data_IF_410375414696
#
_entry.id   IF_410375414696
#
_cell.length_a   1.000
_cell.length_b   1.000
_cell.length_c   1.000
_cell.angle_alpha   90.00
_cell.angle_beta   90.00
_cell.angle_gamma   90.00
#
_symmetry.space_group_name_H-M   'P 1'
#
loop_
_entity.id
_entity.type
_entity.pdbx_description
1 polymer ?
#
# COMPACT_ATOMS: atom_id res chain seq x y z
N UNK A 1 -12.15 19.81 -1.71
CA UNK A 1 -10.44 19.12 -1.43
C UNK A 1 -11.00 17.72 -0.22
N UNK A 2 -10.97 16.59 -0.73
CA UNK A 2 -11.22 15.40 0.17
C UNK A 2 -9.82 15.28 1.10
N UNK A 3 -9.76 15.73 2.28
CA UNK A 3 -8.82 15.76 3.47
C UNK A 3 -8.54 13.95 3.48
N UNK A 4 -7.24 14.18 3.22
CA UNK A 4 -6.72 12.61 3.51
C UNK A 4 -6.73 12.78 5.34
N UNK A 5 -7.47 11.33 5.53
CA UNK A 5 -8.10 10.55 6.45
C UNK A 5 -6.86 9.73 7.06
N UNK A 6 -5.95 10.85 8.43
CA UNK A 6 -4.60 9.86 8.53
C UNK A 6 -5.26 8.26 9.55
N UNK A 7 -6.36 8.25 10.11
CA UNK A 7 -6.85 7.60 10.77
C UNK A 7 -7.69 6.32 9.63
N UNK A 8 -7.92 6.34 9.13
CA UNK A 8 -8.31 5.27 7.69
C UNK A 8 -8.11 5.65 6.14
N UNK A 9 -7.90 4.78 5.79
CA UNK A 9 -8.02 4.23 4.10
C UNK A 9 -9.70 4.69 3.78
N UNK A 10 -9.72 5.73 2.63
CA UNK A 10 -10.80 6.05 1.52
C UNK A 10 -10.54 5.51 0.40
N UNK A 11 -9.64 5.23 -0.22
CA UNK A 11 -9.60 4.65 -1.93
C UNK A 11 -10.07 3.69 -1.80
N UNK A 12 -10.71 3.29 -2.90
CA UNK A 12 -10.81 1.93 -2.84
C UNK A 12 -12.23 1.25 -2.19
N UNK A 13 -12.78 0.42 -1.67
CA UNK A 13 -13.77 -0.25 -1.12
C UNK A 13 -13.05 -0.30 0.18
N UNK A 14 -13.48 0.17 1.75
CA UNK A 14 -13.72 0.41 3.06
C UNK A 14 -15.20 -0.02 3.52
N UNK A 15 -14.70 -0.06 4.67
CA UNK A 15 -16.18 -0.04 5.64
C UNK A 15 -16.28 0.92 6.95
N UNK A 16 -17.52 1.85 6.73
CA UNK A 16 -17.93 2.45 7.65
C UNK A 16 -18.08 1.62 9.17
N UNK A 17 -18.16 2.55 10.46
CA UNK A 17 -18.44 1.78 11.82
C UNK A 17 -19.91 0.93 11.97
N UNK A 18 -20.55 1.44 10.46
CA UNK A 18 -21.87 0.58 10.86
C UNK A 18 -21.94 -0.52 9.77
N UNK A 19 -20.32 -0.90 9.24
CA UNK A 19 -20.72 -2.01 8.19
C UNK A 19 -21.19 -1.97 6.82
N UNK A 20 -21.57 -0.37 6.45
CA UNK A 20 -21.89 -0.33 5.09
C UNK A 20 -20.25 0.24 4.05
N UNK A 21 -20.57 -0.56 2.79
CA UNK A 21 -19.54 -0.25 2.18
C UNK A 21 -19.28 1.26 1.51
N UNK A 22 -18.01 1.84 1.96
CA UNK A 22 -17.78 3.25 1.01
C UNK A 22 -16.46 2.99 -0.13
N UNK A 23 -17.18 3.10 -1.31
CA UNK A 23 -16.38 3.04 -2.41
C UNK A 23 -15.72 4.74 -2.63
N UNK A 24 -14.51 4.73 -2.62
CA UNK A 24 -14.06 6.08 -3.48
C UNK A 24 -12.95 6.07 -4.65
N UNK A 25 -13.34 6.81 -5.90
CA UNK A 25 -12.30 5.82 -7.00
C UNK A 25 -11.92 7.64 -7.44
N UNK A 26 -10.66 7.82 -7.96
CA UNK A 26 -10.08 8.92 -8.50
C UNK A 26 -10.10 8.30 -9.88
N UNK A 27 -11.08 9.02 -11.02
CA UNK A 27 -11.18 9.07 -12.27
C UNK A 27 -11.96 10.51 -12.81
N UNK A 28 -10.80 11.52 -13.33
CA UNK A 28 -11.14 12.67 -13.10
C UNK A 28 -12.02 12.95 -14.97
N UNK A 29 -11.44 12.45 -16.02
CA UNK A 29 -11.87 11.79 -17.10
C UNK A 29 -12.74 11.15 -17.77
N UNK A 30 -13.30 10.33 -16.53
CA UNK A 30 -14.67 9.60 -16.68
C UNK A 30 -15.93 10.27 -16.90
N UNK A 31 -16.58 9.74 -17.89
CA UNK A 31 -18.02 10.58 -17.78
C UNK A 31 -19.09 9.39 -16.73
N UNK A 32 -18.73 8.19 -16.42
CA UNK A 32 -19.67 7.19 -15.80
C UNK A 32 -18.40 6.58 -15.40
N UNK A 33 -18.46 6.32 -13.95
CA UNK A 33 -17.92 5.27 -13.14
C UNK A 33 -18.67 3.93 -12.15
N UNK A 34 -18.89 2.97 -12.47
CA UNK A 34 -19.85 2.01 -11.51
C UNK A 34 -18.62 0.69 -10.78
N UNK A 35 -19.40 0.13 -9.67
CA UNK A 35 -18.73 -0.89 -9.56
C UNK A 35 -19.26 -2.37 -9.95
N UNK A 36 -18.94 -2.78 -10.33
CA UNK A 36 -19.25 -4.07 -11.21
C UNK A 36 -19.77 -5.42 -10.35
N UNK A 37 -20.01 -5.86 -9.12
CA UNK A 37 -20.11 -6.76 -9.22
C UNK A 37 -20.04 -8.02 -9.23
N UNK A 38 -19.26 -9.59 -9.60
CA UNK A 38 -19.52 -9.76 -10.78
C UNK A 38 -20.22 -11.02 -10.25
N UNK A 39 -20.24 -11.85 -8.84
CA UNK A 39 -21.38 -13.08 -8.63
C UNK A 39 -22.54 -12.95 -8.20
N UNK A 40 -22.54 -11.25 -8.28
CA UNK A 40 -24.11 -10.73 -7.47
C UNK A 40 -24.83 -10.23 -9.31
N UNK A 41 -23.72 -10.15 -10.32
CA UNK A 41 -24.00 -9.29 -12.13
C UNK A 41 -24.93 -8.14 -11.38
N UNK A 42 -24.33 -7.27 -10.62
CA UNK A 42 -24.89 -6.11 -10.15
C UNK A 42 -24.18 -4.69 -10.13
N UNK A 43 -24.32 -4.19 -11.35
CA UNK A 43 -24.26 -2.74 -11.30
C UNK A 43 -24.43 -1.77 -10.50
N UNK A 44 -23.09 -1.01 -9.65
CA UNK A 44 -23.89 0.15 -8.62
C UNK A 44 -23.32 1.34 -9.08
N UNK A 45 -23.54 2.40 -9.14
CA UNK A 45 -23.29 3.43 -9.66
C UNK A 45 -22.24 4.31 -8.91
N UNK A 46 -21.21 4.98 -9.11
CA UNK A 46 -20.87 6.71 -8.29
C UNK A 46 -21.08 7.45 -8.76
N UNK A 47 -21.43 8.50 -7.55
CA UNK A 47 -21.83 10.40 -7.87
C UNK A 47 -20.47 10.58 -8.38
N UNK A 48 -20.39 11.54 -8.94
CA UNK A 48 -19.35 12.52 -9.13
C UNK A 48 -19.26 13.61 -8.42
N UNK A 49 -18.24 13.68 -7.76
CA UNK A 49 -17.72 14.52 -6.67
C UNK A 49 -16.65 15.84 -6.85
N UNK A 50 -16.29 16.38 -6.38
CA UNK A 50 -15.44 17.66 -6.80
C UNK A 50 -13.94 16.45 -7.19
N UNK A 51 -13.32 17.59 -7.98
CA UNK A 51 -11.46 17.08 -8.50
C UNK A 51 -11.36 15.55 -9.16
N UNK A 52 -12.92 15.33 -9.57
CA UNK A 52 -12.59 14.26 -10.06
C UNK A 52 -12.90 12.71 -9.48
N UNK A 53 -13.05 12.92 -8.46
CA UNK A 53 -13.53 12.01 -7.61
C UNK A 53 -15.20 10.94 -7.91
N UNK A 54 -15.29 9.90 -7.71
CA UNK A 54 -16.01 9.04 -7.83
C UNK A 54 -16.69 8.32 -6.23
N UNK A 55 -17.68 8.55 -5.92
CA UNK A 55 -17.98 7.99 -4.58
C UNK A 55 -19.71 7.17 -4.41
N UNK A 56 -19.40 6.10 -3.95
CA UNK A 56 -21.07 5.90 -3.38
C UNK A 56 -20.87 4.93 -1.56
N UNK A 57 -21.67 5.04 -1.04
CA UNK A 57 -21.96 4.45 0.18
C UNK A 57 -23.36 2.94 -0.15
N UNK A 58 -23.06 1.75 0.30
CA UNK A 58 -24.00 0.83 0.04
C UNK A 58 -23.59 -0.43 1.08
N UNK A 59 -24.37 -0.70 1.15
CA UNK A 59 -24.80 -2.37 1.73
C UNK A 59 -25.00 -3.38 1.14
N UNK A 60 -24.49 -3.16 -0.32
CA UNK A 60 -24.46 -4.21 -1.25
C UNK A 60 -23.71 -4.99 -1.31
N UNK A 61 -22.46 -4.30 -0.98
CA UNK A 61 -20.65 -4.83 -1.15
C UNK A 61 -20.44 -5.59 0.29
N UNK A 62 -19.89 -6.55 0.37
CA UNK A 62 -19.54 -7.42 1.56
C UNK A 62 -18.08 -7.72 1.53
N UNK A 63 -17.03 -8.22 2.57
CA UNK A 63 -15.96 -9.09 1.87
C UNK A 63 -16.36 -10.24 1.26
N UNK A 64 -15.21 -10.73 0.69
CA UNK A 64 -15.04 -11.05 -0.67
C UNK A 64 -15.85 -11.11 -1.57
N UNK A 65 -16.92 -10.06 -1.92
CA UNK A 65 -17.61 -10.03 -3.05
C UNK A 65 -15.96 -9.30 -4.06
N UNK A 66 -15.76 -10.31 -5.33
CA UNK A 66 -15.45 -9.86 -6.41
C UNK A 66 -16.06 -8.92 -7.14
N UNK A 67 -15.04 -7.83 -7.53
CA UNK A 67 -15.48 -6.66 -8.26
C UNK A 67 -14.86 -6.28 -9.05
N UNK A 68 -15.42 -4.72 -10.12
CA UNK A 68 -14.34 -4.16 -11.18
C UNK A 68 -14.88 -3.38 -10.77
N UNK A 69 -13.98 -2.06 -11.12
CA UNK A 69 -14.31 -0.15 -11.74
C UNK A 69 -14.90 -0.52 -13.00
N UNK A 70 -16.15 0.21 -13.55
CA UNK A 70 -16.67 -0.09 -14.84
C UNK A 70 -16.51 1.55 -15.01
N UNK A 71 -15.41 1.99 -15.92
CA UNK A 71 -15.24 3.45 -16.71
C UNK A 71 -15.67 3.23 -17.84
N UNK A 72 -16.66 4.17 -17.98
CA UNK A 72 -17.36 4.41 -19.49
C UNK A 72 -17.55 3.62 -19.97
N UNK A 73 -18.11 2.06 -19.28
CA UNK A 73 -18.63 0.25 -20.08
C UNK A 73 -17.05 -0.55 -20.11
N UNK A 74 -16.44 0.60 -19.59
CA UNK A 74 -14.83 -0.65 -19.60
C UNK A 74 -14.43 -1.19 -18.11
N UNK A 75 -14.57 -2.78 -17.72
CA UNK A 75 -14.61 -3.28 -16.82
C UNK A 75 -12.83 -3.01 -16.59
N UNK A 76 -12.57 -2.89 -15.31
CA UNK A 76 -10.75 -2.64 -15.10
C UNK A 76 -11.03 -2.92 -13.17
N UNK A 77 -9.79 -3.65 -13.16
CA UNK A 77 -9.32 -3.76 -11.44
C UNK A 77 -9.00 -2.49 -10.77
N UNK A 78 -9.68 -2.16 -9.60
CA UNK A 78 -9.62 -1.05 -8.80
C UNK A 78 -8.38 -0.72 -8.77
N UNK A 79 -7.43 0.59 -9.33
CA UNK A 79 -6.16 0.75 -8.59
C UNK A 79 -5.85 0.78 -7.29
N UNK A 80 -6.73 0.96 -6.03
CA UNK A 80 -6.96 0.60 -4.91
C UNK A 80 -7.45 -0.59 -4.27
N UNK A 81 -7.23 -1.35 -4.78
CA UNK A 81 -7.50 -2.91 -4.31
C UNK A 81 -6.66 -3.14 -3.84
N UNK A 82 -7.08 -4.10 -2.59
CA UNK A 82 -6.02 -4.62 -1.72
C UNK A 82 -5.65 -5.90 -1.88
N UNK A 83 -6.77 -6.44 -2.83
CA UNK A 83 -6.06 -7.91 -3.12
C UNK A 83 -6.61 -8.43 -4.45
N UNK A 84 -5.84 -8.79 -5.26
CA UNK A 84 -6.47 -9.50 -6.45
C UNK A 84 -6.08 -10.72 -7.17
N UNK A 85 -6.96 -11.59 -6.14
CA UNK A 85 -6.59 -12.94 -6.27
C UNK A 85 -6.24 -13.74 -7.32
N UNK A 86 -6.80 -13.39 -8.40
CA UNK A 86 -6.58 -14.14 -9.98
C UNK A 86 -5.68 -13.16 -11.11
N UNK A 87 -4.17 -12.40 -10.23
CA UNK A 87 -3.90 -11.36 -10.76
C UNK A 87 -4.39 -10.33 -11.31
N UNK A 88 -3.17 -9.47 -12.37
CA UNK A 88 -3.24 -8.40 -12.38
C UNK A 88 -4.27 -7.71 -13.37
N UNK A 89 -5.23 -8.99 -14.08
CA UNK A 89 -6.22 -8.53 -15.01
C UNK A 89 -7.09 -9.10 -14.87
N UNK A 90 -7.02 -10.01 -13.18
CA UNK A 90 -8.44 -10.38 -12.85
C UNK A 90 -9.78 -9.53 -12.01
N UNK A 91 -10.63 -10.02 -11.13
CA UNK A 91 -11.13 -8.41 -10.60
C UNK A 91 -10.66 -8.32 -9.14
N UNK A 92 -10.41 -6.92 -8.98
CA UNK A 92 -10.70 -6.86 -7.59
C UNK A 92 -11.49 -7.89 -6.13
N UNK A 93 -10.83 -8.45 -5.48
CA UNK A 93 -11.86 -8.53 -4.14
C UNK A 93 -11.93 -7.45 -2.81
N UNK A 94 -13.09 -7.60 -2.28
CA UNK A 94 -13.43 -6.65 -1.55
C UNK A 94 -12.28 -7.53 0.08
N UNK A 95 -11.39 -6.88 0.54
CA UNK A 95 -10.90 -7.19 1.71
C UNK A 95 -11.30 -6.34 3.25
N UNK A 96 -11.95 -6.75 4.23
CA UNK A 96 -12.37 -5.92 5.68
C UNK A 96 -10.88 -5.74 6.11
N UNK A 97 -9.66 -5.31 5.93
CA UNK A 97 -8.41 -5.48 6.93
C UNK A 97 -8.31 -4.87 8.42
N UNK A 98 -9.28 -4.16 8.56
CA UNK A 98 -9.84 -3.55 10.40
C UNK A 98 -10.56 -4.83 10.25
N UNK A 99 -10.62 -6.51 10.08
CA UNK A 99 -11.29 -7.34 10.33
C UNK A 99 -10.10 -8.34 11.23
N UNK A 100 -9.01 -8.01 10.57
CA UNK A 100 -8.14 -9.10 11.35
C UNK A 100 -7.70 -8.48 13.31
N UNK A 101 -7.46 -9.33 13.69
CA UNK A 101 -7.54 -9.76 15.22
C UNK A 101 -5.84 -9.99 15.60
N UNK A 102 -4.95 -8.29 15.60
CA UNK A 102 -3.82 -8.50 16.17
C UNK A 102 -4.01 -8.92 17.55
N UNK A 103 -2.96 -9.18 17.47
CA UNK A 103 -2.38 -9.71 19.26
C UNK A 103 -1.29 -9.15 19.62
N UNK A 104 -0.46 -7.64 19.01
CA UNK A 104 0.52 -7.10 18.96
C UNK A 104 0.20 -5.37 19.94
N UNK A 105 -0.93 -5.59 20.95
CA UNK A 105 -1.27 -4.83 21.61
C UNK A 105 -0.16 -3.76 22.45
N UNK A 106 0.84 -4.70 23.10
CA UNK A 106 2.04 -4.45 23.62
C UNK A 106 3.01 -4.11 22.39
N UNK A 107 3.04 -4.35 21.58
CA UNK A 107 4.08 -3.85 20.46
C UNK A 107 4.40 -2.48 20.72
N UNK A 108 6.31 -2.54 20.81
CA UNK A 108 6.39 -1.16 20.69
C UNK A 108 7.84 -1.27 19.98
N UNK A 109 7.60 -0.33 18.80
CA UNK A 109 8.97 -0.74 17.93
C UNK A 109 10.27 -0.25 18.27
N UNK A 110 11.54 -1.04 18.30
CA UNK A 110 12.76 -0.72 18.80
C UNK A 110 13.09 0.43 18.42
N UNK A 111 14.01 1.20 18.80
CA UNK A 111 14.60 2.09 18.50
C UNK A 111 15.38 1.94 17.05
N UNK A 112 15.56 2.88 16.22
CA UNK A 112 16.21 2.43 14.15
C UNK A 112 17.18 2.26 14.93
N UNK A 113 18.10 2.37 15.72
CA UNK A 113 20.29 2.55 15.71
C UNK A 113 20.08 0.90 16.55
N UNK A 114 19.12 0.60 16.73
CA UNK A 114 19.32 -1.40 17.37
C UNK A 114 18.73 -2.00 16.76
N UNK A 115 18.62 -1.87 15.13
CA UNK A 115 18.35 -2.27 14.67
C UNK A 115 19.33 -3.36 13.30
N UNK A 116 19.13 -4.89 13.69
CA UNK A 116 19.99 -5.39 12.98
C UNK A 116 19.25 -5.94 12.05
N UNK A 117 19.26 -5.79 10.24
CA UNK A 117 18.14 -5.94 9.29
C UNK A 117 18.78 -7.05 8.73
N UNK A 118 18.24 -7.82 8.57
CA UNK A 118 17.87 -8.74 7.48
C UNK A 118 16.70 -8.75 6.52
N UNK A 119 17.64 -8.68 5.24
CA UNK A 119 16.90 -8.28 3.83
C UNK A 119 16.27 -9.65 3.38
N UNK A 120 15.03 -9.88 3.23
CA UNK A 120 14.60 -11.08 2.30
C UNK A 120 13.60 -11.21 1.29
N UNK A 121 13.28 -11.75 0.67
CA UNK A 121 12.34 -11.84 -0.65
C UNK A 121 11.55 -13.16 -0.01
N UNK A 122 10.38 -12.73 -0.15
CA UNK A 122 8.82 -13.65 0.39
C UNK A 122 8.88 -14.73 -0.79
N UNK A 123 8.96 -14.64 -1.67
CA UNK A 123 8.88 -15.96 -2.81
C UNK A 123 10.14 -17.05 -2.72
N UNK A 124 11.49 -16.48 -2.35
CA UNK A 124 12.59 -17.22 -2.16
C UNK A 124 13.12 -17.31 -1.09
N UNK A 125 12.71 -17.26 0.36
CA UNK A 125 13.24 -17.27 1.39
C UNK A 125 12.91 -18.24 2.03
N UNK A 126 11.78 -19.32 1.63
CA UNK A 126 10.93 -20.41 2.13
C UNK A 126 10.88 -21.03 1.17
N UNK A 127 10.87 -22.70 1.49
CA UNK A 127 10.60 -23.83 0.49
C UNK A 127 9.13 -23.20 -0.20
N UNK A 128 8.07 -22.73 0.29
CA UNK A 128 6.57 -22.17 0.05
C UNK A 128 6.29 -21.18 -0.92
N UNK A 129 7.61 -20.15 -0.66
CA UNK A 129 7.78 -18.96 -1.07
C UNK A 129 6.50 -17.97 -0.52
N UNK A 130 5.61 -18.29 0.54
CA UNK A 130 4.81 -17.57 0.82
C UNK A 130 4.76 -16.56 2.46
N UNK A 131 3.89 -15.90 2.96
CA UNK A 131 4.14 -15.16 4.20
C UNK A 131 4.13 -16.20 5.40
N UNK A 132 3.40 -17.66 5.15
CA UNK A 132 3.32 -18.69 5.68
C UNK A 132 4.81 -19.32 6.35
N UNK A 133 5.67 -19.25 4.87
CA UNK A 133 7.13 -19.92 5.27
C UNK A 133 8.05 -18.81 5.81
N UNK A 134 7.73 -17.54 6.08
CA UNK A 134 8.46 -16.61 6.32
C UNK A 134 8.33 -16.98 7.95
N UNK A 135 7.32 -17.13 8.47
CA UNK A 135 6.36 -17.44 9.80
C UNK A 135 7.39 -18.23 10.53
N UNK A 136 7.47 -19.19 9.61
CA UNK A 136 8.11 -20.53 10.00
C UNK A 136 9.50 -20.85 10.46
N UNK A 137 9.98 -19.59 9.89
CA UNK A 137 11.58 -19.13 10.27
C UNK A 137 11.85 -18.05 11.18
N UNK A 138 11.09 -17.59 11.38
CA UNK A 138 11.25 -16.48 12.30
C UNK A 138 12.26 -16.97 13.89
N UNK A 139 11.93 -18.53 14.38
CA UNK A 139 12.71 -18.63 15.30
C UNK A 139 14.02 -18.68 14.63
N UNK A 140 14.71 -18.99 14.18
CA UNK A 140 15.96 -18.97 13.28
C UNK A 140 16.81 -17.73 13.34
N UNK A 141 15.63 -16.37 12.81
CA UNK A 141 15.73 -15.44 12.49
C UNK A 141 16.40 -14.59 14.17
N UNK A 142 15.32 -15.14 15.12
CA UNK A 142 15.59 -14.56 16.66
C UNK A 142 16.82 -15.22 17.06
N UNK A 143 17.28 -16.17 17.08
CA UNK A 143 18.33 -17.70 17.29
C UNK A 143 19.58 -16.75 16.39
N UNK A 144 19.68 -15.82 15.26
CA UNK A 144 20.57 -15.22 14.25
C UNK A 144 20.73 -13.78 15.15
N UNK A 145 19.91 -13.63 16.39
CA UNK A 145 20.23 -12.12 16.42
C UNK A 145 19.60 -10.89 15.85
N UNK A 146 18.75 -11.33 14.76
CA UNK A 146 18.06 -10.31 13.94
C UNK A 146 16.91 -9.54 14.72
N UNK A 147 16.55 -8.48 14.53
CA UNK A 147 15.47 -7.35 15.32
C UNK A 147 14.64 -7.11 14.21
N UNK A 148 15.16 -6.93 13.01
CA UNK A 148 13.87 -6.35 11.83
C UNK A 148 14.40 -7.03 10.90
N UNK A 149 13.08 -7.29 10.12
CA UNK A 149 13.19 -8.01 8.62
C UNK A 149 13.26 -6.75 7.55
N UNK A 150 13.31 -6.93 6.87
CA UNK A 150 13.23 -5.94 5.41
C UNK A 150 12.57 -6.79 4.43
N UNK A 151 11.53 -6.73 4.44
CA UNK A 151 10.80 -7.52 3.20
C UNK A 151 10.87 -6.61 1.38
N UNK A 152 10.98 -7.30 0.57
CA UNK A 152 11.32 -6.85 -0.84
C UNK A 152 9.93 -6.72 -1.11
N UNK A 153 9.57 -5.56 -2.33
CA UNK A 153 8.30 -5.34 -2.63
C UNK A 153 6.81 -6.59 -2.18
N UNK A 154 5.98 -6.36 -2.20
CA UNK A 154 4.45 -7.28 -1.96
C UNK A 154 3.75 -6.57 -2.68
N UNK A 155 3.73 -5.56 -3.27
CA UNK A 155 2.84 -5.04 -4.55
C UNK A 155 2.33 -5.92 -5.37
N UNK A 156 1.85 -6.10 -5.70
CA UNK A 156 0.83 -7.27 -6.96
C UNK A 156 1.54 -6.93 -8.27
N UNK A 157 2.26 -7.65 -8.32
CA UNK A 157 2.96 -7.89 -9.90
C UNK A 157 2.28 -9.16 -10.68
N UNK A 158 2.68 -9.21 -11.85
CA UNK A 158 2.23 -10.01 -13.02
C UNK A 158 2.84 -11.66 -12.60
N UNK A 159 2.42 -12.65 -12.58
CA UNK A 159 2.94 -14.07 -12.23
C UNK A 159 2.83 -14.12 -10.71
N UNK A 160 4.31 -14.83 -10.62
CA UNK A 160 4.57 -15.21 -9.68
C UNK A 160 5.66 -15.27 -9.01
N UNK A 161 7.07 -14.58 -10.11
CA UNK A 161 8.29 -15.19 -9.93
C UNK A 161 8.74 -13.16 -10.18
N UNK A 162 9.24 -12.27 -9.30
CA UNK A 162 9.31 -11.08 -9.87
C UNK A 162 9.93 -10.41 -7.98
N UNK A 163 10.90 -10.22 -8.04
CA UNK A 163 11.22 -9.34 -6.61
C UNK A 163 10.65 -8.10 -6.27
N UNK A 164 9.71 -7.91 -6.68
CA UNK A 164 8.35 -7.13 -6.38
C UNK A 164 8.94 -5.34 -6.92
N UNK A 165 9.60 -5.23 -8.03
CA UNK A 165 9.86 -4.25 -8.34
C UNK A 165 8.82 -3.64 -9.51
N UNK A 166 8.10 -4.72 -9.98
CA UNK A 166 7.37 -4.08 -11.42
C UNK A 166 5.93 -4.61 -11.05
N UNK A 167 6.00 -3.95 -9.54
CA UNK A 167 4.17 -4.51 -9.36
C UNK A 167 3.43 -2.96 -10.15
N UNK A 168 2.15 -3.14 -9.55
CA UNK A 168 1.11 -2.55 -10.69
C UNK A 168 -0.02 -2.15 -9.70
N UNK A 169 -0.18 -2.57 -8.56
CA UNK A 169 -1.50 -2.36 -7.88
C UNK A 169 -0.48 -2.15 -6.49
N UNK A 170 -0.03 -1.09 -6.21
CA UNK A 170 0.58 -0.67 -4.88
C UNK A 170 -0.18 -0.92 -3.55
N UNK A 171 -1.75 -1.14 -3.44
CA UNK A 171 -1.84 -1.69 -2.66
C UNK A 171 -2.54 -3.10 -2.48
N UNK A 172 -2.11 -3.65 -3.60
CA UNK A 172 -2.58 -5.35 -3.15
C UNK A 172 -1.34 -5.62 -3.17
N UNK A 173 -1.47 -6.73 -1.68
CA UNK A 173 -0.35 -7.28 -1.38
C UNK A 173 -0.33 -8.81 -2.37
N UNK A 174 0.44 -9.21 -3.27
CA UNK A 174 0.94 -10.21 -3.96
C UNK A 174 0.34 -11.53 -3.86
N UNK A 175 -0.90 -11.69 -4.53
CA UNK A 175 -1.68 -13.59 -4.36
C UNK A 175 -1.05 -14.56 -4.22
N UNK A 176 0.24 -14.70 -4.70
CA UNK A 176 1.25 -15.74 -4.60
C UNK A 176 1.94 -16.15 -3.30
N UNK A 177 2.13 -15.12 -2.35
CA UNK A 177 2.81 -14.97 -1.44
C UNK A 177 1.41 -15.06 -0.04
N UNK A 178 0.75 -15.26 -0.31
CA UNK A 178 -0.82 -15.54 0.27
C UNK A 178 -1.64 -14.41 0.80
N UNK A 179 -1.81 -13.12 -0.27
CA UNK A 179 -2.15 -12.22 -0.10
C UNK A 179 -2.10 -11.59 1.21
N UNK A 180 -3.45 -10.28 1.48
CA UNK A 180 -3.71 -9.51 2.77
C UNK A 180 -3.29 -10.02 3.95
N UNK A 181 -4.42 -10.98 4.19
CA UNK A 181 -4.65 -11.46 5.79
C UNK A 181 -3.02 -12.31 6.19
N UNK A 182 -2.37 -12.84 4.76
CA UNK A 182 -1.12 -13.65 5.25
C UNK A 182 -0.05 -12.46 5.88
N UNK A 183 -0.14 -11.36 5.00
CA UNK A 183 0.52 -10.36 5.07
C UNK A 183 0.31 -9.70 6.89
N UNK A 184 -0.64 -9.65 7.08
CA UNK A 184 -1.03 -9.41 8.41
C UNK A 184 -0.55 -10.48 9.72
N UNK A 185 -0.72 -11.54 9.52
CA UNK A 185 -0.23 -12.36 10.30
C UNK A 185 1.21 -12.71 9.98
N UNK A 186 1.78 -12.26 9.06
CA UNK A 186 3.40 -12.44 9.50
C UNK A 186 3.53 -11.14 10.19
N UNK A 187 3.42 -10.24 10.13
CA UNK A 187 3.62 -8.55 10.90
C UNK A 187 3.51 -9.32 12.64
N UNK A 188 2.16 -9.79 12.63
CA UNK A 188 1.96 -9.93 14.13
C UNK A 188 2.23 -10.92 14.96
N UNK A 189 3.13 -11.98 14.28
CA UNK A 189 3.80 -12.92 14.74
C UNK A 189 5.17 -12.68 14.87
N UNK A 190 5.73 -11.43 13.94
CA UNK A 190 6.97 -10.61 13.68
C UNK A 190 7.00 -10.16 15.07
N UNK A 191 5.92 -9.31 15.47
CA UNK A 191 6.00 -8.29 16.76
C UNK A 191 5.78 -9.15 18.39
N UNK A 192 5.16 -10.11 18.20
CA UNK A 192 5.49 -11.80 18.74
C UNK A 192 6.83 -12.35 19.48
N UNK A 193 7.13 -12.21 18.24
CA UNK A 193 8.85 -12.84 18.61
C UNK A 193 9.98 -11.63 18.91
N UNK A 194 9.42 -10.44 19.13
CA UNK A 194 10.37 -8.58 19.02
C UNK A 194 11.10 -8.59 18.06
N UNK A 195 10.77 -8.58 16.48
CA UNK A 195 11.46 -8.78 15.27
C UNK A 195 10.34 -7.49 14.73
N UNK A 196 10.74 -6.06 14.33
CA UNK A 196 10.19 -5.03 13.34
C UNK A 196 9.91 -5.36 12.31
N UNK A 197 9.27 -4.75 11.59
CA UNK A 197 9.18 -5.11 9.86
C UNK A 197 8.88 -3.98 8.88
N UNK A 198 10.08 -3.35 8.10
CA UNK A 198 10.45 -3.33 7.36
C UNK A 198 9.71 -3.38 6.18
N UNK A 199 8.95 -2.40 5.64
CA UNK A 199 8.38 -2.89 3.84
C UNK A 199 9.16 -2.19 2.86
N UNK A 200 9.83 -2.99 1.80
CA UNK A 200 10.22 -1.87 0.18
C UNK A 200 9.16 -1.45 -0.21
N UNK A 201 9.15 -0.60 -0.73
CA UNK A 201 7.78 -0.04 -1.03
C UNK A 201 8.38 1.24 -2.67
N UNK A 202 8.31 0.66 -3.23
CA UNK A 202 8.19 0.99 -4.97
C UNK A 202 6.97 2.24 -5.56
N UNK A 203 7.63 4.04 -5.11
CA UNK A 203 6.56 5.10 -5.65
C UNK A 203 7.21 5.85 -6.75
N UNK A 204 8.38 5.53 -7.07
CA UNK A 204 8.99 6.26 -7.89
C UNK A 204 8.63 5.81 -9.21
N UNK A 205 8.43 4.43 -9.62
CA UNK A 205 7.65 3.90 -11.03
C UNK A 205 6.92 2.57 -10.83
N UNK A 206 6.00 2.24 -11.64
CA UNK A 206 5.38 0.94 -11.95
C UNK A 206 5.70 0.12 -12.95
N UNK A 207 5.52 -1.11 -12.96
CA UNK A 207 5.36 -2.70 -13.92
C UNK A 207 4.36 -1.90 -14.79
N UNK A 208 4.63 -2.00 -15.83
CA UNK A 208 4.34 -2.17 -17.17
C UNK A 208 2.96 -3.28 -17.82
N UNK A 209 3.00 -4.55 -17.04
CA UNK A 209 2.15 -5.33 -16.87
C UNK A 209 0.78 -5.31 -16.23
N UNK A 210 -0.10 -5.16 -17.11
CA UNK A 210 -1.26 -4.93 -15.93
C UNK A 210 -1.49 -3.84 -15.43
N UNK A 211 -0.81 -2.58 -15.83
CA UNK A 211 -0.78 -1.44 -15.59
C UNK A 211 -2.30 -0.73 -15.51
N UNK A 212 -3.10 -0.76 -15.11
CA UNK A 212 -4.22 -0.03 -15.29
C UNK A 212 -4.31 1.55 -14.94
N UNK A 213 -3.37 2.07 -13.86
CA UNK A 213 -3.40 3.49 -13.96
C UNK A 213 -3.90 4.52 -14.45
N UNK A 214 -3.19 4.46 -15.93
CA UNK A 214 -3.06 5.41 -17.26
C UNK A 214 -4.57 5.18 -17.27
N UNK A 215 -5.48 4.46 -17.44
CA UNK A 215 -6.97 4.27 -17.85
C UNK A 215 -7.85 4.96 -16.36
N UNK A 216 -7.57 5.49 -15.59
CA UNK A 216 -8.01 5.85 -14.38
C UNK A 216 -7.65 7.43 -14.64
N UNK A 217 -6.59 8.08 -14.90
CA UNK A 217 -5.78 9.18 -15.11
C UNK A 217 -4.77 9.66 -15.22
N UNK A 218 -4.39 10.99 -15.09
CA UNK A 218 -2.64 11.60 -15.18
C UNK A 218 -2.02 11.08 -14.51
N UNK A 219 -1.77 9.81 -14.00
CA UNK A 219 -0.73 9.36 -12.88
C UNK A 219 0.61 9.51 -13.11
N UNK A 220 1.10 9.15 -14.10
CA UNK A 220 2.48 9.56 -15.17
C UNK A 220 2.55 10.82 -15.48
N UNK A 221 3.44 11.26 -16.14
CA UNK A 221 3.66 12.61 -16.36
C UNK A 221 4.77 12.38 -17.66
N UNK A 222 4.86 12.80 -18.86
CA UNK A 222 6.03 12.90 -19.66
C UNK A 222 6.70 13.97 -19.50
N UNK A 223 6.97 15.30 -18.46
CA UNK A 223 7.75 15.87 -17.73
C UNK A 223 8.76 15.90 -17.63
N UNK A 224 8.90 14.33 -17.30
CA UNK A 224 10.60 13.89 -16.85
C UNK A 224 10.62 12.76 -17.62
N UNK A 225 11.85 12.01 -18.04
CA UNK A 225 11.99 10.63 -18.24
C UNK A 225 12.83 10.09 -17.20
N UNK A 226 12.60 8.64 -16.90
CA UNK A 226 13.05 8.28 -16.16
C UNK A 226 13.63 6.79 -16.60
N UNK A 227 14.60 5.86 -15.94
CA UNK A 227 15.02 4.90 -16.47
C UNK A 227 14.05 3.76 -16.96
N UNK A 228 12.43 4.06 -16.26
CA UNK A 228 11.68 2.87 -16.08
C UNK A 228 10.39 3.85 -17.18
N UNK A 229 11.17 4.79 -18.11
CA UNK A 229 9.84 4.92 -18.65
C UNK A 229 9.48 6.89 -18.19
N UNK A 230 7.73 6.79 -18.28
CA UNK A 230 7.68 8.15 -17.96
C UNK A 230 7.43 8.41 -16.33
N UNK A 231 7.24 9.29 -15.61
CA UNK A 231 7.84 9.89 -13.99
C UNK A 231 6.77 9.57 -13.64
N UNK A 232 6.53 9.42 -12.51
CA UNK A 232 5.15 9.37 -11.47
C UNK A 232 4.79 10.87 -11.15
N UNK A 233 3.58 11.06 -11.76
CA UNK A 233 3.24 12.74 -11.47
C UNK A 233 3.05 13.40 -10.18
N UNK A 234 4.07 13.89 -9.97
CA UNK A 234 3.93 13.96 -8.51
C UNK A 234 3.83 15.78 -8.90
N UNK A 235 4.15 16.67 -9.58
CA UNK A 235 4.14 17.79 -9.41
C UNK A 235 3.59 18.73 -11.15
N UNK A 236 2.53 17.44 -11.99
CA UNK A 236 1.92 18.41 -12.91
C UNK A 236 0.95 18.67 -12.57
N UNK A 237 0.57 18.67 -13.87
CA UNK A 237 -1.61 19.19 -13.37
C UNK A 237 -2.63 17.76 -13.03
N UNK A 238 -2.92 17.64 -11.78
CA UNK A 238 -3.42 16.81 -11.15
C UNK A 238 -3.11 16.36 -10.12
N UNK A 239 -1.53 16.46 -9.99
CA UNK A 239 -1.06 15.94 -9.24
C UNK A 239 -1.28 15.86 -7.59
N UNK A 240 -2.31 16.36 -7.07
CA UNK A 240 -2.87 16.36 -5.78
C UNK A 240 -3.43 14.95 -5.50
N UNK A 241 -3.92 14.65 -6.48
CA UNK A 241 -4.98 12.85 -6.52
C UNK A 241 -3.67 12.15 -6.49
N UNK A 242 -2.64 12.20 -7.29
CA UNK A 242 -1.61 11.15 -7.67
C UNK A 242 -0.90 11.14 -6.16
N UNK A 243 -0.58 12.66 -5.30
CA UNK A 243 0.23 12.67 -4.22
C UNK A 243 -0.13 12.11 -3.05
N UNK A 244 -1.99 12.47 -3.29
CA UNK A 244 -2.95 11.93 -2.41
C UNK A 244 -3.15 10.04 -2.08
N UNK A 245 -2.70 9.61 -3.13
CA UNK A 245 -2.77 8.05 -3.76
C UNK A 245 -1.59 7.17 -2.80
N UNK A 246 -0.89 7.60 -3.24
CA UNK A 246 0.86 6.96 -2.85
C UNK A 246 0.77 8.01 -1.18
N UNK A 247 0.58 8.74 -0.51
CA UNK A 247 0.42 8.71 0.60
C UNK A 247 -0.61 7.74 1.48
N UNK A 248 -1.52 7.63 0.90
CA UNK A 248 -2.88 7.10 1.56
C UNK A 248 -2.06 5.26 1.53
N UNK A 249 -1.36 5.03 0.39
CA UNK A 249 -0.92 3.56 0.22
C UNK A 249 0.33 3.52 1.75
N UNK A 250 0.94 4.43 1.63
CA UNK A 250 1.86 4.71 2.52
C UNK A 250 1.59 4.27 3.98
N UNK A 251 0.49 5.01 4.64
CA UNK A 251 -0.35 4.93 5.40
C UNK A 251 -1.08 4.21 5.74
N UNK A 252 -1.67 3.13 4.94
CA UNK A 252 -2.39 1.84 4.45
C UNK A 252 -1.26 0.69 5.51
N UNK A 253 0.04 0.65 4.66
CA UNK A 253 0.70 -0.15 5.14
C UNK A 253 1.20 0.08 6.78
N UNK A 254 1.58 1.48 7.30
CA UNK A 254 1.86 2.06 8.50
C UNK A 254 0.53 1.24 9.18
N UNK A 255 -0.33 1.68 9.37
CA UNK A 255 -1.90 1.72 9.77
C UNK A 255 -2.83 0.32 10.22
N UNK A 256 -2.79 -0.30 8.71
CA UNK A 256 -4.12 -1.04 8.76
C UNK A 256 -3.32 -2.68 8.66
N UNK A 257 -1.65 -2.52 8.24
CA UNK A 257 -0.53 -3.63 8.22
C UNK A 257 0.25 -3.52 9.55
N UNK A 258 0.02 -2.48 10.38
CA UNK A 258 1.38 -2.60 11.19
C UNK A 258 2.68 -2.69 10.81
N UNK A 259 2.95 -2.30 9.76
CA UNK A 259 4.77 -1.94 9.41
C UNK A 259 4.90 -0.84 9.84
N UNK A 260 6.39 -1.14 10.52
CA UNK A 260 6.82 -0.36 11.41
C UNK A 260 7.71 0.79 10.58
N UNK A 261 8.13 0.32 9.82
CA UNK A 261 9.46 1.44 8.96
C UNK A 261 8.84 0.78 6.97
N UNK A 262 9.07 1.90 6.48
CA UNK A 262 8.90 1.73 5.02
C UNK A 262 10.63 2.32 4.48
N UNK A 263 11.16 1.04 3.77
CA UNK A 263 12.29 1.63 2.70
C UNK A 263 11.25 2.10 1.54
N UNK A 264 12.05 3.48 1.06
CA UNK A 264 12.11 3.63 -0.56
C UNK A 264 12.93 3.48 -1.35
N UNK A 265 12.36 2.66 -2.25
CA UNK A 265 13.00 2.59 -3.65
C UNK A 265 13.25 3.46 -4.54
N UNK A 266 14.33 3.95 -5.24
CA UNK A 266 15.23 4.80 -5.98
C UNK A 266 14.88 6.11 -5.77
N UNK A 267 14.55 6.96 -4.69
CA UNK A 267 14.07 7.98 -4.26
C UNK A 267 14.92 9.08 -5.23
N UNK A 268 15.47 8.62 -5.64
CA UNK A 268 16.48 10.05 -6.37
C UNK A 268 15.34 10.38 -7.91
N UNK A 269 14.62 9.14 -8.02
CA UNK A 269 13.48 8.98 -9.34
C UNK A 269 12.44 9.67 -8.84
N UNK A 270 11.67 9.58 -8.08
CA UNK A 270 10.95 10.60 -7.76
C UNK A 270 10.90 12.11 -7.74
N UNK A 271 10.29 12.89 -8.67
CA UNK A 271 10.97 13.88 -9.35
C UNK A 271 9.71 14.25 -9.23
N UNK A 272 9.60 15.58 -8.32
CA UNK A 272 8.79 16.73 -7.60
C UNK A 272 9.95 18.04 -7.56
N UNK A 273 9.54 19.09 -8.24
CA UNK A 273 10.24 20.20 -8.15
C UNK A 273 9.16 21.23 -7.79
N UNK A 274 7.48 20.58 -6.79
CA UNK A 274 6.61 21.49 -6.16
C UNK A 274 7.44 22.37 -4.91
N UNK A 275 7.01 23.66 -4.38
CA UNK A 275 7.30 24.18 -3.34
C UNK A 275 7.89 23.25 -2.09
N UNK A 276 6.86 21.70 -1.63
CA UNK A 276 6.85 21.19 -0.61
C UNK A 276 7.08 19.35 -1.41
N UNK A 277 8.16 19.26 -1.41
CA UNK A 277 8.73 17.82 -2.36
C UNK A 277 7.68 16.90 -1.47
N UNK A 278 7.43 16.05 -2.14
CA UNK A 278 6.07 14.68 -1.92
C UNK A 278 7.13 13.86 -0.50
N UNK A 279 8.30 13.33 -0.66
CA UNK A 279 8.70 12.64 0.29
C UNK A 279 8.95 13.69 1.65
N UNK A 280 8.66 15.06 1.81
CA UNK A 280 8.81 15.51 3.25
C UNK A 280 7.08 15.76 3.79
N UNK A 281 6.12 15.79 2.64
CA UNK A 281 5.15 15.69 2.77
C UNK A 281 4.67 14.65 3.59
N UNK A 282 5.00 13.09 2.78
CA UNK A 282 5.04 11.99 3.35
C UNK A 282 5.72 11.54 5.27
N UNK A 283 6.45 12.22 5.10
CA UNK A 283 7.70 12.03 6.70
C UNK A 283 6.67 13.48 7.73
N UNK A 284 5.74 14.33 6.91
CA UNK A 284 4.99 15.06 7.98
C UNK A 284 3.89 13.70 8.27
N UNK A 285 2.97 13.63 7.41
CA UNK A 285 1.80 13.07 8.01
C UNK A 285 2.23 11.37 8.44
N UNK A 286 3.42 10.75 8.08
CA UNK A 286 3.44 9.19 8.87
C UNK A 286 3.92 9.99 10.43
N UNK A 287 4.50 11.15 10.57
CA UNK A 287 4.68 11.65 11.90
C UNK A 287 3.49 12.36 12.78
N UNK A 288 2.59 12.85 11.68
CA UNK A 288 1.36 12.74 12.29
C UNK A 288 0.69 12.01 12.92
N UNK A 289 0.66 10.66 11.77
CA UNK A 289 -0.53 9.52 12.28
C UNK A 289 0.42 8.77 13.25
N UNK A 290 1.83 8.89 13.98
CA UNK A 290 2.43 8.44 14.48
C UNK A 290 2.14 8.95 16.02
N UNK A 291 1.99 10.77 16.34
CA UNK A 291 1.68 11.23 17.52
C UNK A 291 -0.24 10.94 17.90
N UNK A 292 -0.94 10.73 17.10
CA UNK A 292 -2.57 10.97 16.98
C UNK A 292 -2.78 9.23 17.69
N UNK A 293 -2.15 7.97 17.05
CA UNK A 293 -2.77 6.86 17.32
C UNK A 293 -1.66 5.89 17.39
N UNK A 294 -0.62 5.85 17.93
CA UNK A 294 0.56 5.15 18.61
C UNK A 294 0.83 5.75 20.18
N UNK A 295 0.43 7.18 20.25
CA UNK A 295 0.99 7.68 21.29
C UNK A 295 0.14 7.60 22.53
N UNK A 296 -0.63 6.64 22.35
CA UNK A 296 -1.87 6.69 23.56
C UNK A 296 -1.32 6.52 24.89
N UNK A 297 -0.12 6.42 25.36
CA UNK A 297 0.49 6.10 26.35
C UNK A 297 2.00 6.21 26.57
N UNK A 298 2.85 7.40 25.51
CA UNK A 298 3.84 7.57 26.14
C UNK A 298 4.56 8.49 24.99
N UNK A 299 4.32 9.92 25.75
CA UNK A 299 5.12 10.86 24.37
C UNK A 299 6.60 10.77 24.69
N UNK A 300 7.47 10.16 24.91
CA UNK A 300 8.73 10.04 25.33
C UNK A 300 9.15 8.94 24.08
N UNK A 301 8.47 7.37 23.91
CA UNK A 301 8.64 6.85 22.46
C UNK A 301 7.99 7.53 21.41
N UNK A 302 7.00 8.17 21.46
CA UNK A 302 6.55 9.23 19.60
C UNK A 302 8.23 9.91 19.46
N UNK A 303 8.69 10.00 20.14
CA UNK A 303 10.32 11.32 19.85
C UNK A 303 11.58 10.24 18.87
N UNK A 304 11.14 9.03 19.47
CA UNK A 304 12.08 7.98 18.72
C UNK A 304 11.72 7.38 17.22
N UNK A 305 10.46 7.57 17.27
CA UNK A 305 9.54 6.96 15.75
C UNK A 305 9.13 7.56 14.90
N UNK A 306 9.51 8.83 15.05
CA UNK A 306 9.47 10.27 14.26
C UNK A 306 10.23 9.71 12.80
N UNK A 307 11.24 8.37 12.53
CA UNK A 307 12.42 8.75 11.20
C UNK A 307 12.44 7.78 10.93
N UNK A 308 11.00 6.86 10.82
CA UNK A 308 10.85 5.67 9.81
C UNK A 308 10.29 5.62 8.30
N UNK A 309 10.76 6.88 8.18
CA UNK A 309 10.97 6.24 6.04
C UNK A 309 13.11 6.08 5.65
N UNK A 310 13.56 4.76 5.64
CA UNK A 310 14.65 5.16 5.13
C UNK A 310 14.41 5.24 3.89
N UNK A 311 15.60 6.10 3.27
CA UNK A 311 15.83 6.21 2.07
C UNK A 311 17.39 5.41 1.73
N UNK A 312 17.62 4.59 1.04
CA UNK A 312 18.47 4.52 0.86
C UNK A 312 19.55 5.86 0.04
N UNK A 313 20.48 6.24 0.54
CA UNK A 313 21.74 6.92 -0.13
C UNK A 313 22.47 5.83 -0.99
N UNK A 314 22.32 6.31 -2.48
CA UNK A 314 23.45 6.55 -3.63
C UNK A 314 24.26 5.36 -3.11
N UNK A 315 24.37 4.09 -3.54
CA UNK A 315 25.81 3.35 -3.51
C UNK A 315 26.31 4.12 -4.76
N UNK A 316 27.51 4.99 -4.44
CA UNK A 316 28.44 5.12 -5.72
C UNK A 316 29.21 3.90 -5.79
N UNK A 317 28.72 3.49 -6.55
CA UNK A 317 29.75 1.97 -7.35
C UNK A 317 31.15 3.31 -7.58
N UNK A 318 32.18 3.12 -7.36
CA UNK A 318 33.55 3.42 -8.24
C UNK A 318 33.92 2.54 -8.85
#
# INVERSE_FOLDING_TARGET
MTMLRVNRKSLGVNFSARGEAEVLVWAPEAKTVNVWLVDKQRRLELINREFGYWSCITPEITPGDQYYIELDGKQLPDPASVYQPEGVTGPSEVVSLGAFHWTDHQWINIPQQEYIIYELHTGTFSSSGTFEGIIEKLPYLVELGITAIEIMPVAQFSGARNWGYDGVFPFAVQNSYGGPVALQKLVDACHAQGIAVILDVVYNHLGPEGNVLPMFGPYFTDKYKTPWGQAMNFDDAHSDAVRHYFMENALMWLRDFHIDALRLDAVHAIKDFSPKHWLRELRERVAMYHLRFRTGRDRAAARSLATTVLAQPLLRFR
#
